data_IF_562602363852
#
_entry.id   IF_562602363852
#
_cell.length_a   1.000
_cell.length_b   1.000
_cell.length_c   1.000
_cell.angle_alpha   90.00
_cell.angle_beta   90.00
_cell.angle_gamma   90.00
#
_symmetry.space_group_name_H-M   'P 1'
#
loop_
_entity.id
_entity.type
_entity.pdbx_description
1 polymer ?
#
# COMPACT_ATOMS: atom_id res chain seq x y z
N UNK A 1 -0.61 3.92 6.68
CA UNK A 1 1.02 3.78 5.98
C UNK A 1 1.95 3.68 6.74
N UNK A 2 3.00 3.15 7.07
CA UNK A 2 4.08 2.80 7.87
C UNK A 2 5.24 3.33 7.72
N UNK A 3 5.12 5.00 7.75
CA UNK A 3 6.12 5.79 7.59
C UNK A 3 7.77 5.87 7.80
N UNK A 4 7.67 4.70 9.04
CA UNK A 4 9.05 4.19 9.84
C UNK A 4 9.86 3.41 8.45
N UNK A 5 9.18 2.32 7.90
CA UNK A 5 9.68 1.19 7.07
C UNK A 5 9.80 1.99 5.90
N UNK A 6 8.85 2.98 5.25
CA UNK A 6 9.39 3.17 4.05
C UNK A 6 10.54 4.44 4.19
N UNK A 7 10.68 5.15 5.23
CA UNK A 7 12.24 6.15 5.30
C UNK A 7 13.68 4.86 5.62
N UNK A 8 13.00 3.93 6.16
CA UNK A 8 14.24 2.74 6.53
C UNK A 8 14.65 2.00 5.46
N UNK A 9 13.71 1.53 4.55
CA UNK A 9 13.74 1.28 3.16
C UNK A 9 14.68 2.38 2.15
N UNK A 10 14.24 3.64 2.08
CA UNK A 10 14.69 4.96 1.55
C UNK A 10 16.46 5.14 1.72
N UNK A 11 16.70 4.35 3.09
CA UNK A 11 17.96 4.79 3.29
C UNK A 11 18.47 3.28 3.51
N UNK A 12 18.06 2.02 2.67
CA UNK A 12 19.04 0.73 3.06
C UNK A 12 18.83 -0.28 4.04
N UNK A 13 17.95 0.41 5.20
CA UNK A 13 18.46 -0.44 6.72
C UNK A 13 17.10 -1.16 6.72
N UNK A 14 17.20 -2.33 7.79
CA UNK A 14 16.61 -2.50 8.41
C UNK A 14 16.34 -2.17 10.37
N UNK A 15 14.81 -2.56 10.54
CA UNK A 15 14.96 -2.42 11.59
C UNK A 15 16.03 -3.07 12.47
N UNK A 16 16.42 -4.26 12.59
CA UNK A 16 17.12 -5.08 13.19
C UNK A 16 18.67 -4.02 13.35
N UNK A 17 18.83 -2.84 12.43
CA UNK A 17 20.09 -2.70 12.68
C UNK A 17 19.85 -1.04 13.20
N UNK A 18 19.07 -0.89 13.11
CA UNK A 18 18.56 0.46 14.57
C UNK A 18 18.95 -0.09 15.78
N UNK A 19 18.12 -1.36 16.29
CA UNK A 19 18.23 -1.68 17.58
C UNK A 19 19.63 -2.36 17.83
N UNK A 20 20.76 -2.72 16.98
CA UNK A 20 21.44 -2.93 17.16
C UNK A 20 22.62 -2.06 17.60
N UNK A 21 22.03 -0.65 16.83
CA UNK A 21 23.10 0.46 17.09
C UNK A 21 22.75 1.45 18.16
N UNK A 22 21.13 1.38 18.45
CA UNK A 22 20.94 2.58 18.98
C UNK A 22 20.15 1.63 20.90
N UNK A 23 20.24 0.30 20.79
CA UNK A 23 19.66 0.08 21.44
C UNK A 23 18.33 0.12 22.18
N UNK A 24 17.23 0.16 20.77
CA UNK A 24 15.97 0.54 21.15
C UNK A 24 15.03 -0.80 20.70
N UNK A 25 14.46 -1.21 21.56
CA UNK A 25 13.75 -1.97 21.12
C UNK A 25 12.63 -2.15 19.76
N UNK A 26 12.45 -3.55 19.13
CA UNK A 26 11.91 -3.73 18.20
C UNK A 26 10.54 -3.80 18.46
N UNK A 27 9.98 -3.42 19.65
CA UNK A 27 8.58 -3.34 19.71
C UNK A 27 7.70 -1.91 20.06
N UNK A 28 9.12 -0.95 20.27
CA UNK A 28 8.90 0.32 20.47
C UNK A 28 8.93 0.98 19.00
N UNK A 29 9.76 0.64 18.00
CA UNK A 29 9.54 0.89 16.69
C UNK A 29 8.57 0.02 16.27
N UNK A 30 7.99 -1.26 16.39
CA UNK A 30 6.46 -1.60 16.26
C UNK A 30 5.26 -0.93 16.78
N UNK A 31 5.33 0.44 17.99
CA UNK A 31 4.58 0.96 18.04
C UNK A 31 4.21 2.16 17.21
N UNK A 32 5.33 2.40 16.33
CA UNK A 32 4.70 3.98 15.80
C UNK A 32 4.71 3.39 14.19
N UNK A 33 4.86 2.44 13.70
CA UNK A 33 4.32 1.71 13.06
C UNK A 33 3.04 2.37 11.80
N UNK A 34 1.96 2.09 12.97
CA UNK A 34 0.50 2.89 12.76
C UNK A 34 0.44 4.07 12.78
N UNK A 35 0.84 5.14 13.14
CA UNK A 35 0.78 6.50 13.60
C UNK A 35 1.32 7.59 13.05
N UNK A 36 0.13 8.49 12.49
CA UNK A 36 0.89 9.87 12.31
C UNK A 36 2.53 10.26 12.61
N UNK A 37 2.78 10.84 12.48
CA UNK A 37 4.81 11.31 12.46
C UNK A 37 4.39 12.21 13.58
N UNK A 38 3.70 13.09 13.92
CA UNK A 38 3.13 13.49 14.82
C UNK A 38 3.25 12.85 16.88
N UNK A 39 2.68 11.58 16.15
CA UNK A 39 2.67 11.14 17.30
C UNK A 39 3.95 10.24 17.41
N UNK A 40 4.94 10.24 16.67
CA UNK A 40 6.22 9.46 17.27
C UNK A 40 7.18 9.48 18.31
N UNK A 41 7.45 8.86 19.08
CA UNK A 41 8.04 9.39 20.14
C UNK A 41 9.53 9.91 19.92
N UNK A 42 10.12 10.99 20.75
CA UNK A 42 10.97 11.74 20.55
C UNK A 42 12.38 10.52 20.70
N UNK A 43 11.84 9.63 21.62
CA UNK A 43 12.86 8.35 21.43
C UNK A 43 13.24 7.73 20.17
N UNK A 44 12.33 7.77 19.35
CA UNK A 44 12.67 6.82 18.05
C UNK A 44 13.23 7.56 16.91
N UNK A 45 12.28 9.22 17.54
CA UNK A 45 13.33 10.13 16.50
C UNK A 45 14.81 10.28 16.90
N UNK A 46 15.03 10.44 18.04
CA UNK A 46 16.66 9.96 18.49
C UNK A 46 17.70 9.07 17.99
N UNK A 47 16.54 7.69 18.03
CA UNK A 47 17.16 6.84 17.64
C UNK A 47 17.74 6.42 16.37
N UNK A 48 16.76 6.94 15.52
CA UNK A 48 16.79 6.91 14.05
C UNK A 48 17.73 8.03 13.61
N UNK A 49 18.43 9.14 14.01
CA UNK A 49 19.11 10.40 14.00
C UNK A 49 20.41 9.59 14.26
N UNK A 50 20.98 8.94 15.36
CA UNK A 50 21.85 8.27 16.23
C UNK A 50 22.62 7.16 14.98
N UNK A 51 21.21 6.33 14.23
CA UNK A 51 21.84 5.58 13.53
C UNK A 51 21.73 6.00 12.56
N UNK A 52 21.57 7.08 11.65
CA UNK A 52 21.22 8.03 10.53
C UNK A 52 22.82 8.82 10.58
N UNK A 53 23.38 9.15 11.39
CA UNK A 53 23.91 10.38 11.46
C UNK A 53 23.54 11.37 11.29
N UNK A 54 22.63 11.79 11.22
CA UNK A 54 21.32 12.50 11.26
C UNK A 54 21.36 13.60 12.96
N UNK A 55 20.65 14.77 12.25
CA UNK A 55 20.28 15.63 13.76
C UNK A 55 18.60 15.43 13.55
N UNK A 56 17.38 15.14 14.86
CA UNK A 56 16.53 14.58 15.18
C UNK A 56 15.71 15.63 14.46
N UNK A 57 16.30 16.71 13.99
CA UNK A 57 15.35 17.96 13.45
C UNK A 57 15.32 17.44 11.93
N UNK A 58 16.56 17.19 11.51
CA UNK A 58 16.45 16.59 9.92
C UNK A 58 15.29 15.44 9.55
N UNK A 59 16.06 14.51 10.68
CA UNK A 59 14.91 12.98 10.34
C UNK A 59 13.85 13.52 10.27
N UNK A 60 13.03 14.25 11.21
CA UNK A 60 11.50 14.78 11.73
C UNK A 60 11.27 15.35 10.51
N UNK A 61 12.13 16.08 9.93
CA UNK A 61 11.86 17.39 8.71
C UNK A 61 11.55 16.09 7.30
N UNK A 62 12.42 15.26 7.14
CA UNK A 62 12.51 13.91 6.39
C UNK A 62 11.50 13.09 6.43
N UNK A 63 11.03 12.82 7.90
CA UNK A 63 9.68 12.00 7.80
C UNK A 63 8.77 12.71 7.39
N UNK A 64 8.10 14.03 8.33
CA UNK A 64 7.25 15.16 7.57
C UNK A 64 7.02 15.50 5.81
N UNK A 65 8.15 15.22 5.24
CA UNK A 65 7.99 15.63 3.75
C UNK A 65 7.72 14.22 3.27
N UNK A 66 7.68 12.72 3.83
CA UNK A 66 7.24 11.83 3.07
C UNK A 66 5.89 11.88 3.50
N UNK A 67 5.64 11.96 4.99
CA UNK A 67 3.87 12.29 5.04
C UNK A 67 3.03 13.09 4.12
N UNK A 68 3.74 14.07 4.14
CA UNK A 68 2.99 15.00 3.22
C UNK A 68 3.22 14.75 1.26
N UNK A 69 4.37 13.78 1.23
CA UNK A 69 4.26 12.93 -0.25
C UNK A 69 3.20 12.17 -0.30
N UNK A 70 2.84 11.30 0.47
CA UNK A 70 2.25 10.66 0.35
C UNK A 70 2.54 9.25 -0.59
N UNK A 71 4.02 9.49 -1.14
CA UNK A 71 3.83 8.61 -2.49
C UNK A 71 3.37 7.07 -2.52
N UNK A 72 2.59 7.25 -3.57
CA UNK A 72 1.55 6.41 -4.12
C UNK A 72 2.79 5.12 -4.49
N UNK A 73 2.75 3.69 -4.22
CA UNK A 73 3.62 2.72 -4.20
C UNK A 73 3.21 2.20 -5.83
N UNK A 74 4.28 2.62 -6.89
CA UNK A 74 4.46 2.06 -7.84
C UNK A 74 4.87 0.24 -7.84
N UNK A 75 3.75 -0.56 -8.75
CA UNK A 75 3.71 -1.88 -8.60
C UNK A 75 3.84 -2.15 -10.10
N UNK A 76 5.34 -2.98 -10.55
CA UNK A 76 4.96 -3.72 -12.15
C UNK A 76 4.82 -4.80 -12.18
N UNK A 77 4.93 -5.64 -11.14
CA UNK A 77 4.81 -7.47 -10.98
C UNK A 77 4.07 -7.46 -9.29
N UNK A 78 3.68 -8.84 -9.62
CA UNK A 78 2.59 -9.11 -8.38
C UNK A 78 3.33 -9.40 -7.20
N UNK A 79 5.12 -9.49 -7.22
CA UNK A 79 6.23 -9.67 -5.87
C UNK A 79 5.75 -7.68 -5.41
N UNK A 80 5.89 -7.68 -6.43
CA UNK A 80 5.73 -5.56 -5.89
C UNK A 80 4.47 -4.87 -5.18
N UNK A 81 3.42 -5.53 -5.64
CA UNK A 81 2.02 -5.47 -5.58
C UNK A 81 1.60 -6.14 -4.09
N UNK A 82 2.21 -7.18 -3.91
CA UNK A 82 2.31 -8.01 -2.49
C UNK A 82 2.71 -7.17 -1.44
N UNK A 83 4.04 -6.86 -1.83
CA UNK A 83 4.95 -5.22 -0.70
C UNK A 83 4.24 -4.53 -0.44
N UNK A 84 3.57 -3.93 -1.60
CA UNK A 84 2.63 -2.67 -1.49
C UNK A 84 1.32 -2.90 -0.55
N UNK A 85 0.50 -4.18 -0.93
CA UNK A 85 -0.12 -4.78 0.13
C UNK A 85 0.59 -5.04 1.53
N UNK A 86 1.12 -5.70 1.56
CA UNK A 86 2.13 -6.10 2.91
C UNK A 86 1.96 -4.53 3.58
N UNK A 87 2.62 -3.51 3.23
CA UNK A 87 3.30 -2.45 3.73
C UNK A 87 1.87 -1.66 3.88
N UNK A 88 0.71 -1.77 3.56
CA UNK A 88 -0.57 -0.82 3.65
C UNK A 88 -0.02 0.73 3.37
N UNK A 89 0.25 0.78 2.41
CA UNK A 89 0.32 1.62 1.41
C UNK A 89 -0.80 2.57 0.67
N UNK A 90 -1.14 3.62 1.78
CA UNK A 90 -2.63 4.09 1.77
C UNK A 90 -2.81 4.19 0.13
N UNK A 91 -2.04 4.31 -1.44
CA UNK A 91 -1.96 4.60 -2.18
C UNK A 91 -1.21 3.55 -3.08
N UNK A 92 -1.70 2.17 -4.01
CA UNK A 92 -0.72 1.64 -4.76
C UNK A 92 -0.98 1.98 -6.39
N UNK A 93 -0.02 2.28 -7.00
CA UNK A 93 -0.63 2.53 -8.31
C UNK A 93 0.02 0.96 -9.22
N UNK A 94 -0.82 -0.51 -9.80
CA UNK A 94 -0.19 -0.95 -10.75
C UNK A 94 0.19 -0.56 -12.25
N UNK A 95 1.50 -0.05 -12.58
CA UNK A 95 1.62 0.29 -14.30
C UNK A 95 2.57 -1.21 -15.15
N UNK A 96 2.37 -0.57 -16.22
CA UNK A 96 3.06 -1.09 -16.82
C UNK A 96 2.56 -2.60 -17.80
N UNK A 97 3.03 -3.65 -18.33
CA UNK A 97 2.88 -4.75 -18.86
C UNK A 97 1.61 -5.69 -17.61
N UNK A 98 1.81 -5.59 -16.34
CA UNK A 98 1.27 -6.21 -15.64
C UNK A 98 -0.12 -5.68 -15.13
N UNK A 99 -0.51 -3.87 -15.58
CA UNK A 99 -1.64 -3.40 -15.27
C UNK A 99 -2.07 -3.66 -16.66
N UNK A 100 -1.57 -4.14 -18.09
CA UNK A 100 -2.82 -3.81 -18.72
C UNK A 100 -3.46 -6.09 -18.86
N UNK A 101 -2.83 -6.84 -18.43
CA UNK A 101 -2.96 -8.54 -18.23
C UNK A 101 -4.46 -8.20 -17.17
N UNK A 102 -4.15 -7.55 -15.70
CA UNK A 102 -5.36 -7.44 -14.76
C UNK A 102 -6.15 -6.70 -15.50
N UNK A 103 -6.42 -5.68 -16.71
CA UNK A 103 -7.23 -4.83 -17.05
C UNK A 103 -7.75 -5.78 -18.07
N UNK A 104 -7.28 -6.60 -18.89
CA UNK A 104 -7.69 -7.38 -19.96
C UNK A 104 -9.23 -8.70 -19.10
N UNK A 105 -8.08 -8.87 -18.00
CA UNK A 105 -8.61 -9.70 -17.59
C UNK A 105 -10.07 -9.87 -16.69
N UNK A 106 -10.23 -7.83 -16.04
CA UNK A 106 -10.98 -7.39 -15.25
C UNK A 106 -12.13 -7.00 -16.32
N UNK A 107 -11.68 -6.34 -17.57
CA UNK A 107 -12.78 -6.09 -18.47
C UNK A 107 -13.68 -7.56 -19.04
N UNK A 108 -13.09 -8.49 -19.61
CA UNK A 108 -13.65 -9.81 -19.84
C UNK A 108 -14.75 -9.82 -18.88
N UNK A 109 -14.31 -10.07 -17.59
CA UNK A 109 -15.53 -10.37 -16.08
C UNK A 109 -16.78 -9.06 -15.90
N UNK A 110 -15.98 -7.99 -16.69
CA UNK A 110 -16.83 -6.41 -16.23
C UNK A 110 -18.10 -6.54 -17.20
N UNK A 111 -18.06 -7.34 -18.87
CA UNK A 111 -18.54 -7.09 -20.12
C UNK A 111 -19.91 -8.22 -19.44
N UNK A 112 -19.81 -9.06 -18.33
CA UNK A 112 -20.62 -9.93 -18.15
C UNK A 112 -21.56 -9.70 -17.12
N UNK A 113 -20.82 -8.38 -16.33
CA UNK A 113 -21.40 -7.50 -15.07
C UNK A 113 -22.44 -6.37 -15.48
N UNK A 114 -21.75 -5.92 -16.37
CA UNK A 114 -22.18 -4.92 -17.23
C UNK A 114 -24.09 -4.52 -18.04
N UNK A 115 -24.06 -5.97 -18.49
CA UNK A 115 -25.09 -6.73 -19.15
C UNK A 115 -26.17 -6.22 -17.99
N UNK A 116 -26.20 -6.63 -16.45
CA UNK A 116 -26.99 -6.66 -15.15
C UNK A 116 -26.74 -5.61 -14.86
N UNK A 117 -25.79 -4.61 -14.74
CA UNK A 117 -25.66 -3.48 -14.34
C UNK A 117 -26.30 -2.30 -14.83
N UNK A 118 -26.52 -2.03 -15.77
CA UNK A 118 -27.30 -0.78 -16.61
C UNK A 118 -28.96 -0.35 -16.07
N UNK A 119 -29.89 -1.41 -15.31
CA UNK A 119 -31.05 -1.61 -14.65
C UNK A 119 -31.13 -0.61 -13.59
N UNK A 120 -29.90 -0.46 -13.05
CA UNK A 120 -30.57 0.08 -11.23
C UNK A 120 -29.53 1.76 -11.38
N UNK A 121 -30.06 2.58 -11.59
CA UNK A 121 -29.08 3.64 -11.52
C UNK A 121 -28.32 4.16 -10.94
N UNK A 122 -28.14 5.86 -10.68
CA UNK A 122 -27.15 6.31 -10.35
C UNK A 122 -26.23 5.78 -9.27
N UNK A 123 -26.67 4.80 -8.33
CA UNK A 123 -25.99 3.91 -6.97
C UNK A 123 -25.02 2.87 -7.44
N UNK A 124 -25.15 2.99 -9.04
CA UNK A 124 -24.38 1.12 -9.99
C UNK A 124 -22.99 1.55 -9.92
N UNK A 125 -22.53 2.76 -9.90
CA UNK A 125 -21.49 2.91 -10.55
C UNK A 125 -19.85 2.33 -9.10
N UNK A 126 -20.69 3.15 -8.11
CA UNK A 126 -20.20 2.40 -6.97
C UNK A 126 -19.84 1.32 -6.55
N UNK A 127 -21.08 0.58 -6.89
CA UNK A 127 -21.27 -1.60 -7.12
C UNK A 127 -20.31 -1.40 -8.04
N UNK A 128 -20.20 -1.06 -9.69
CA UNK A 128 -19.14 -1.45 -10.19
C UNK A 128 -18.04 -1.62 -9.55
N UNK A 129 -17.29 -0.50 -9.09
CA UNK A 129 -16.06 -0.20 -8.60
C UNK A 129 -15.83 -1.47 -7.29
N UNK A 130 -16.85 -1.75 -6.63
CA UNK A 130 -16.61 -2.85 -5.28
C UNK A 130 -16.86 -4.19 -6.20
N UNK A 131 -17.06 -4.03 -7.42
CA UNK A 131 -17.41 -5.76 -8.11
C UNK A 131 -16.08 -5.65 -8.53
N UNK A 132 -15.36 -4.89 -9.15
CA UNK A 132 -14.25 -4.51 -9.53
C UNK A 132 -13.10 -4.82 -8.98
N UNK A 133 -12.75 -5.01 -7.25
CA UNK A 133 -12.09 -5.27 -6.42
C UNK A 133 -12.25 -6.89 -6.16
N UNK A 134 -13.19 -7.59 -6.16
CA UNK A 134 -13.55 -8.89 -6.05
C UNK A 134 -13.22 -9.32 -7.11
N UNK A 135 -13.45 -9.31 -8.56
CA UNK A 135 -12.64 -9.46 -9.87
C UNK A 135 -11.32 -9.34 -9.98
N UNK A 136 -10.62 -8.42 -9.22
CA UNK A 136 -8.79 -8.37 -8.87
C UNK A 136 -8.88 -9.68 -7.83
N UNK A 137 -9.15 -9.69 -7.02
CA UNK A 137 -8.87 -10.66 -6.35
C UNK A 137 -9.54 -12.30 -6.97
N UNK A 138 -10.30 -12.09 -7.58
CA UNK A 138 -10.85 -13.45 -7.74
C UNK A 138 -9.20 -13.96 -9.33
N UNK A 139 -8.90 -12.99 -9.23
CA UNK A 139 -7.96 -12.95 -10.71
C UNK A 139 -6.90 -13.75 -10.08
N UNK A 140 -6.15 -13.98 -9.00
CA UNK A 140 -5.81 -13.97 -7.84
C UNK A 140 -5.58 -15.30 -7.40
N UNK A 141 -6.52 -16.48 -7.69
CA UNK A 141 -7.18 -17.39 -6.83
C UNK A 141 -6.57 -18.62 -7.32
N UNK A 142 -5.72 -18.51 -8.47
CA UNK A 142 -5.26 -19.36 -9.09
C UNK A 142 -3.59 -19.35 -9.25
N UNK A 143 -3.13 -20.73 -8.12
CA UNK A 143 -1.97 -21.03 -8.84
C UNK A 143 -0.98 -20.22 -8.01
N UNK A 144 0.07 -20.76 -7.26
CA UNK A 144 1.24 -19.68 -6.64
C UNK A 144 0.99 -19.12 -4.78
N UNK A 145 2.22 -19.25 -3.92
CA UNK A 145 1.91 -18.49 -2.78
C UNK A 145 1.57 -17.46 -2.42
N UNK A 146 2.23 -16.51 -3.57
CA UNK A 146 2.06 -15.18 -3.74
C UNK A 146 1.24 -14.68 -4.35
N UNK A 147 0.36 -15.35 -4.80
CA UNK A 147 -1.37 -14.94 -5.41
C UNK A 147 -2.24 -15.30 -4.63
N UNK A 148 -1.96 -16.35 -3.59
CA UNK A 148 -2.80 -16.40 -2.27
C UNK A 148 -3.11 -15.05 -1.71
N UNK A 149 -1.86 -14.63 -1.07
CA UNK A 149 -1.15 -13.31 -0.19
C UNK A 149 -1.82 -12.25 -0.55
N UNK A 150 -2.04 -11.92 -2.03
CA UNK A 150 -2.51 -11.43 -2.99
C UNK A 150 -3.86 -10.96 -2.32
N UNK A 151 -4.41 -12.32 -2.89
CA UNK A 151 -5.88 -12.32 -2.31
C UNK A 151 -6.44 -11.71 -1.57
N UNK A 152 -5.79 -12.38 -0.36
CA UNK A 152 -6.27 -12.01 0.88
C UNK A 152 -6.04 -10.14 1.47
N UNK A 153 -5.25 -9.61 0.80
CA UNK A 153 -4.54 -8.32 1.69
C UNK A 153 -5.62 -7.08 0.76
N UNK A 154 -5.76 -7.72 -0.56
CA UNK A 154 -6.08 -6.73 -1.67
C UNK A 154 -7.66 -6.76 -1.11
N UNK A 155 -8.47 -7.22 -0.45
CA UNK A 155 -9.70 -6.56 -0.23
C UNK A 155 -9.80 -6.11 1.11
N UNK A 156 -8.45 -5.58 1.98
CA UNK A 156 -8.48 -4.21 2.34
C UNK A 156 -8.69 -2.82 1.90
N UNK A 157 -8.57 -2.86 0.54
CA UNK A 157 -8.40 -1.91 -0.88
C UNK A 157 -9.66 -1.35 -1.54
N UNK A 158 -9.75 -0.15 -1.74
CA UNK A 158 -11.19 -0.01 -2.82
C UNK A 158 -10.11 0.31 -4.33
N UNK A 159 -11.20 0.00 -5.25
CA UNK A 159 -10.51 0.30 -6.55
C UNK A 159 -11.05 1.84 -7.21
N UNK A 160 -10.63 2.54 -7.50
CA UNK A 160 -10.56 3.68 -7.92
C UNK A 160 -10.68 4.40 -8.86
N UNK A 161 -9.20 3.65 -10.13
CA UNK A 161 -9.25 4.05 -11.00
C UNK A 161 -8.90 2.75 -11.80
N UNK A 162 -9.53 2.46 -13.18
CA UNK A 162 -9.00 1.05 -13.64
C UNK A 162 -8.68 1.96 -15.38
N UNK A 163 -7.56 1.53 -16.08
CA UNK A 163 -7.43 2.05 -17.46
C UNK A 163 -6.41 0.92 -17.62
N UNK A 164 -5.78 1.12 -18.84
CA UNK A 164 -5.21 0.46 -19.74
C UNK A 164 -3.34 0.31 -19.12
N UNK A 165 -3.82 1.92 -18.56
CA UNK A 165 -1.99 2.36 -18.71
C UNK A 165 -1.74 2.25 -17.10
N UNK A 166 -3.21 2.12 -16.34
CA UNK A 166 -2.37 2.29 -14.59
C UNK A 166 -3.97 1.67 -14.06
N UNK A 167 -3.77 1.06 -12.81
CA UNK A 167 -4.69 0.42 -12.01
C UNK A 167 -4.17 1.32 -10.76
N UNK A 168 -5.26 2.17 -10.05
CA UNK A 168 -5.30 2.57 -8.93
C UNK A 168 -6.05 1.79 -7.62
N UNK A 169 -5.30 1.57 -6.45
CA UNK A 169 -5.99 0.87 -5.64
C UNK A 169 -5.68 2.02 -4.58
N UNK A 170 -6.57 2.31 -3.38
CA UNK A 170 -6.84 3.34 -2.14
C UNK A 170 -6.81 2.31 -1.23
N UNK A 171 -6.38 2.31 -0.22
CA UNK A 171 -6.25 1.17 1.27
C UNK A 171 -7.61 1.72 1.57
N UNK A 172 -8.75 1.27 2.39
CA UNK A 172 -10.12 1.64 3.13
C UNK A 172 -9.83 1.69 3.97
N UNK A 173 -9.81 2.99 4.25
CA UNK A 173 -9.51 3.76 5.76
C UNK A 173 -10.88 3.13 6.53
N UNK A 174 -10.54 2.38 7.52
CA UNK A 174 -12.22 2.24 8.74
C UNK A 174 -11.90 3.73 8.85
N UNK A 175 -13.30 4.24 8.28
CA UNK A 175 -13.68 5.27 9.07
C UNK A 175 -14.03 4.38 10.84
N UNK A 176 -13.89 5.36 11.44
CA UNK A 176 -13.84 4.56 13.11
C UNK A 176 -14.00 6.55 13.82
#
# INVERSE_FOLDING_TARGET
>A
MNYLDLYLQKNNCKRYDVYKKTGVSQQLLATHTSKKIEKYSNKVIMALAEFLNKTPGTVLDELIALEKENPAFEAFNPLELLTGLEYKYDVIIIKGAYCNEIYKLMKGQLSDTETLGIELGSAGVATVLAYAINMVRDLFSNSDKVQREIERKIISYKLVEASHEQLILRLKQLDY
#
